data_IF_193180988220
#
_entry.id   IF_193180988220
#
_cell.length_a   1.000
_cell.length_b   1.000
_cell.length_c   1.000
_cell.angle_alpha   90.00
_cell.angle_beta   90.00
_cell.angle_gamma   90.00
#
_symmetry.space_group_name_H-M   'P 1'
#
loop_
_entity.id
_entity.type
_entity.pdbx_description
1 polymer ?
#
# COMPACT_ATOMS: atom_id res chain seq x y z
N UNK A 1 -9.56 5.06 28.70
CA UNK A 1 -10.07 4.76 28.70
C UNK A 1 -9.91 4.69 28.61
N UNK A 2 -10.12 5.12 28.11
CA UNK A 2 -10.19 4.92 28.01
C UNK A 2 -10.08 5.49 27.80
N UNK A 3 -10.19 5.36 27.61
CA UNK A 3 -10.05 5.44 27.58
C UNK A 3 -9.85 5.31 27.02
N UNK A 4 -9.65 5.42 26.43
CA UNK A 4 -9.44 5.14 26.92
C UNK A 4 -9.61 4.96 26.63
N UNK A 5 -9.71 5.44 25.73
CA UNK A 5 -9.38 5.24 26.35
C UNK A 5 -9.62 5.15 26.14
N UNK A 6 -9.81 4.80 25.59
CA UNK A 6 -9.40 4.37 25.81
C UNK A 6 -9.16 4.33 25.61
N UNK A 7 -9.55 4.18 25.69
CA UNK A 7 -8.83 4.11 25.73
C UNK A 7 -9.08 4.29 25.31
N UNK A 8 -9.26 5.07 25.23
CA UNK A 8 -8.41 4.87 24.37
C UNK A 8 -7.63 4.73 23.46
N UNK A 9 -6.86 4.45 22.78
CA UNK A 9 -6.02 4.03 21.97
C UNK A 9 -6.92 3.36 20.50
N UNK A 10 -7.96 3.54 20.78
CA UNK A 10 -8.55 3.67 19.73
C UNK A 10 -8.90 4.28 18.06
N UNK A 11 -9.02 5.53 18.56
CA UNK A 11 -8.80 6.70 18.37
C UNK A 11 -7.58 6.51 17.30
N UNK A 12 -6.35 6.51 18.12
CA UNK A 12 -5.73 6.62 17.03
C UNK A 12 -5.18 5.31 15.89
N UNK A 13 -5.84 4.34 15.96
CA UNK A 13 -6.04 3.18 15.03
C UNK A 13 -6.95 3.32 13.82
N UNK A 14 -7.84 4.07 14.12
CA UNK A 14 -8.86 4.89 13.09
C UNK A 14 -7.91 5.52 12.29
N UNK A 15 -7.28 5.90 12.61
CA UNK A 15 -6.67 7.13 11.95
C UNK A 15 -5.40 7.32 10.93
N UNK A 16 -5.03 5.25 11.19
CA UNK A 16 -4.06 4.75 9.98
C UNK A 16 -4.82 4.47 9.12
N UNK A 17 -3.91 4.26 7.57
CA UNK A 17 -4.14 3.77 6.58
C UNK A 17 -4.41 1.87 6.90
N UNK A 18 -5.70 1.36 6.94
CA UNK A 18 -6.52 0.18 6.59
C UNK A 18 -5.75 -0.55 5.36
N UNK A 19 -4.91 -1.80 5.13
CA UNK A 19 -4.76 -2.18 4.50
C UNK A 19 -5.48 -3.33 3.52
N UNK A 20 -6.12 -3.38 2.46
CA UNK A 20 -6.80 -4.97 2.32
C UNK A 20 -6.08 -5.44 1.62
N UNK A 21 -6.03 -6.80 0.90
CA UNK A 21 -5.48 -7.51 0.04
C UNK A 21 -6.34 -8.33 -1.30
N UNK A 22 -5.53 -8.24 -2.52
CA UNK A 22 -6.86 -8.71 -3.20
C UNK A 22 -7.24 -9.92 -3.58
N UNK A 23 -6.24 -11.11 -2.82
CA UNK A 23 -6.43 -12.68 -2.12
C UNK A 23 -5.42 -12.93 -1.43
N UNK A 24 -5.34 -14.12 -1.04
CA UNK A 24 -4.67 -15.11 0.17
C UNK A 24 -3.18 -15.22 -0.61
N UNK A 25 -3.00 -15.22 -1.70
CA UNK A 25 -1.23 -15.35 -2.07
C UNK A 25 -0.68 -13.92 -2.09
N UNK A 26 -1.64 -12.59 -2.57
CA UNK A 26 -0.90 -11.14 -2.49
C UNK A 26 -1.02 -11.02 -0.75
N UNK A 27 -1.84 -11.40 0.31
CA UNK A 27 -1.46 -11.15 1.80
C UNK A 27 -0.13 -11.59 2.39
N UNK A 28 0.08 -13.05 1.84
CA UNK A 28 1.04 -13.81 1.94
C UNK A 28 2.62 -13.19 1.94
N UNK A 29 2.10 -12.78 0.95
CA UNK A 29 3.09 -12.09 -0.02
C UNK A 29 4.13 -11.43 0.67
N UNK A 30 2.78 -10.55 1.57
CA UNK A 30 2.98 -8.70 2.35
C UNK A 30 3.65 -9.37 3.31
N UNK A 31 2.98 -10.45 3.92
CA UNK A 31 2.96 -10.70 5.61
C UNK A 31 3.66 -11.55 5.98
N UNK A 32 4.05 -12.71 5.08
CA UNK A 32 5.37 -13.47 5.27
C UNK A 32 6.30 -14.12 4.78
N UNK A 33 7.59 -13.88 5.45
CA UNK A 33 9.06 -13.31 5.13
C UNK A 33 9.60 -14.70 4.13
N UNK A 34 8.79 -15.70 4.36
CA UNK A 34 9.48 -17.03 3.66
C UNK A 34 8.79 -16.81 2.06
N UNK A 35 7.32 -16.64 2.38
CA UNK A 35 7.21 -16.23 0.88
C UNK A 35 7.05 -14.99 0.35
N UNK A 36 7.24 -13.90 0.96
CA UNK A 36 7.99 -13.00 0.47
C UNK A 36 9.01 -13.16 -0.78
N UNK A 37 10.29 -13.90 0.49
CA UNK A 37 11.85 -14.43 -0.27
C UNK A 37 11.38 -15.31 -1.34
N UNK A 38 10.64 -16.05 -1.58
CA UNK A 38 10.14 -16.79 -2.76
C UNK A 38 9.48 -16.13 -3.95
N UNK A 39 8.90 -15.18 -3.36
CA UNK A 39 8.49 -14.31 -4.97
C UNK A 39 9.86 -13.50 -5.67
N UNK A 40 10.66 -13.44 -4.82
CA UNK A 40 11.98 -12.58 -5.46
C UNK A 40 13.17 -13.61 -5.42
N UNK A 41 12.91 -14.58 -5.62
CA UNK A 41 14.16 -16.10 -5.84
C UNK A 41 14.97 -15.92 -5.00
N UNK A 42 14.40 -15.81 -3.67
CA UNK A 42 15.59 -15.57 -2.31
C UNK A 42 15.91 -14.26 -1.99
N UNK A 43 15.87 -13.40 -2.40
CA UNK A 43 16.36 -11.52 -2.49
C UNK A 43 15.74 -11.43 -0.82
N UNK A 44 16.44 -11.44 0.00
CA UNK A 44 16.03 -10.90 0.77
C UNK A 44 16.36 -9.94 1.26
N UNK A 45 16.84 -9.03 0.46
CA UNK A 45 16.97 -7.26 0.44
C UNK A 45 15.84 -6.79 -0.22
N UNK A 46 15.06 -7.88 -1.14
CA UNK A 46 13.91 -6.98 -1.59
C UNK A 46 12.32 -7.90 -0.67
N UNK A 47 12.68 -9.08 0.19
CA UNK A 47 11.32 -9.09 1.21
C UNK A 47 11.67 -8.21 2.50
N UNK A 48 12.93 -7.60 2.25
CA UNK A 48 12.79 -6.73 3.67
C UNK A 48 11.97 -5.28 3.46
N UNK A 49 12.55 -4.51 2.36
CA UNK A 49 11.89 -3.80 1.44
C UNK A 49 10.52 -3.54 1.72
N UNK A 50 9.94 -4.45 0.71
CA UNK A 50 8.47 -5.07 0.59
C UNK A 50 7.91 -4.54 2.09
N UNK A 51 8.54 -5.42 3.36
CA UNK A 51 7.95 -5.32 4.55
C UNK A 51 7.88 -4.20 4.78
N UNK A 52 8.70 -2.91 4.86
CA UNK A 52 8.85 -1.79 5.17
C UNK A 52 8.06 -0.98 4.57
N UNK A 53 8.05 -1.01 3.17
CA UNK A 53 7.17 -0.83 2.55
C UNK A 53 5.50 -0.58 2.59
N UNK A 54 5.41 -2.02 3.21
CA UNK A 54 3.53 -2.32 3.64
C UNK A 54 3.94 -1.67 5.28
N UNK A 55 4.53 -1.70 5.73
CA UNK A 55 4.72 -1.34 7.17
C UNK A 55 4.27 0.48 7.00
N UNK A 56 5.13 1.36 5.97
CA UNK A 56 4.74 2.60 6.25
C UNK A 56 3.33 2.61 5.85
N UNK A 57 2.85 2.26 4.89
CA UNK A 57 1.56 2.51 4.39
C UNK A 57 0.50 2.23 5.88
N UNK A 58 0.69 1.28 6.71
CA UNK A 58 -0.34 1.00 7.59
C UNK A 58 0.32 2.18 8.65
N UNK A 59 1.10 2.57 8.89
CA UNK A 59 1.68 3.48 9.90
C UNK A 59 0.85 5.21 9.61
N UNK A 60 0.85 5.12 7.94
CA UNK A 60 0.39 6.52 7.69
C UNK A 60 -0.87 6.95 7.48
N UNK A 61 -1.54 8.14 8.17
CA UNK A 61 -2.83 8.21 8.19
C UNK A 61 -3.67 8.47 7.43
N UNK A 62 -3.17 8.36 5.87
CA UNK A 62 -3.82 9.06 5.18
C UNK A 62 -3.33 8.47 3.71
N UNK A 63 -3.02 8.32 2.71
CA UNK A 63 -2.49 7.75 1.78
C UNK A 63 -1.81 8.73 1.34
N UNK A 64 -2.09 10.15 1.46
CA UNK A 64 -0.99 11.19 0.90
C UNK A 64 0.59 11.22 1.70
N UNK A 65 0.34 10.90 2.67
CA UNK A 65 1.68 10.72 3.05
C UNK A 65 2.74 9.69 2.46
N UNK A 66 2.22 8.95 1.71
CA UNK A 66 2.93 8.05 0.74
C UNK A 66 3.15 8.84 0.06
N UNK A 67 1.95 9.67 -0.84
CA UNK A 67 2.45 10.27 -2.01
C UNK A 67 3.70 11.04 -1.99
N UNK A 68 3.30 11.74 -1.01
CA UNK A 68 4.92 12.45 -0.34
C UNK A 68 5.89 11.84 -0.31
N UNK A 69 6.04 10.84 -0.20
CA UNK A 69 7.29 10.66 0.15
C UNK A 69 7.89 9.87 -1.04
N UNK A 70 9.35 11.34 -1.39
CA UNK A 70 9.90 10.90 -2.74
C UNK A 70 10.93 9.34 -3.41
N UNK A 71 10.91 8.32 -1.94
CA UNK A 71 11.61 7.19 -2.42
C UNK A 71 10.41 6.60 -2.87
N UNK A 72 9.75 6.56 -2.16
CA UNK A 72 8.18 5.40 -2.86
C UNK A 72 8.07 5.54 -4.31
N UNK A 73 7.96 6.69 -4.80
CA UNK A 73 7.93 6.85 -6.46
C UNK A 73 6.57 6.36 -6.79
N UNK A 74 5.58 7.24 -5.94
CA UNK A 74 3.90 6.72 -6.13
C UNK A 74 3.95 7.29 -7.38
N UNK A 75 2.89 6.64 -8.32
CA UNK A 75 2.78 7.12 -9.85
C UNK A 75 1.85 6.56 -9.98
N UNK A 76 1.04 6.83 -10.81
CA UNK A 76 -0.34 6.32 -11.33
C UNK A 76 -0.31 5.69 -12.65
N UNK A 77 -0.95 4.59 -12.61
CA UNK A 77 -0.77 3.52 -14.29
C UNK A 77 -2.17 4.28 -15.21
N UNK A 78 -1.77 3.82 -15.93
CA UNK A 78 -3.08 4.07 -17.30
C UNK A 78 -3.39 3.31 -18.02
N UNK A 79 -4.49 3.48 -19.07
CA UNK A 79 -5.11 2.31 -20.04
C UNK A 79 -5.65 1.78 -19.35
N UNK A 80 -6.07 0.56 -19.12
CA UNK A 80 -6.79 -0.52 -18.40
C UNK A 80 -6.16 -0.51 -16.74
N UNK A 81 -4.84 0.01 -16.25
CA UNK A 81 -5.03 0.05 -15.07
C UNK A 81 -5.06 1.97 -14.68
N UNK A 82 -6.19 2.00 -15.32
CA UNK A 82 -6.73 3.51 -14.54
C UNK A 82 -7.25 3.40 -13.76
N UNK A 83 -6.75 4.41 -12.35
CA UNK A 83 -7.15 3.98 -10.88
C UNK A 83 -6.77 3.28 -10.07
N UNK A 84 -5.58 2.85 -10.69
CA UNK A 84 -4.16 2.15 -10.12
C UNK A 84 -3.28 2.89 -10.19
N UNK A 85 -2.31 2.56 -8.82
CA UNK A 85 -1.15 3.16 -8.45
C UNK A 85 0.05 2.11 -8.59
N UNK A 86 1.21 2.74 -8.44
CA UNK A 86 2.09 2.19 -8.54
C UNK A 86 3.90 2.58 -7.28
N UNK A 87 4.27 1.73 -6.30
CA UNK A 87 5.11 1.95 -5.57
C UNK A 87 6.30 1.11 -5.72
N UNK A 88 7.38 1.92 -5.86
CA UNK A 88 8.59 1.17 -6.01
C UNK A 88 8.93 -0.05 -4.51
N UNK A 89 9.14 -1.51 -4.67
CA UNK A 89 9.35 -2.02 -3.64
C UNK A 89 10.75 -1.71 -2.91
N UNK A 90 11.74 -1.15 -3.88
CA UNK A 90 12.99 -0.85 -2.98
C UNK A 90 13.94 -0.07 -4.01
N UNK A 91 14.09 0.47 -4.95
CA UNK A 91 14.47 1.37 -5.73
C UNK A 91 13.77 0.96 -7.17
N UNK A 92 14.40 2.37 -7.93
CA UNK A 92 13.86 2.63 -9.37
C UNK A 92 14.55 1.44 -10.02
N UNK A 93 15.37 1.17 -9.55
CA UNK A 93 16.16 -0.10 -10.65
C UNK A 93 15.76 -0.95 -11.34
N UNK A 94 15.31 -1.80 -9.59
CA UNK A 94 14.75 -2.88 -9.86
C UNK A 94 13.35 -2.84 -10.66
N UNK A 95 13.19 -3.56 -11.17
CA UNK A 95 11.44 -3.81 -11.88
C UNK A 95 9.91 -4.06 -11.21
N UNK A 96 10.56 -3.99 -9.31
CA UNK A 96 9.52 -4.38 -8.37
C UNK A 96 8.79 -3.68 -8.06
N UNK A 97 7.54 -3.61 -8.47
CA UNK A 97 6.42 -2.35 -7.74
C UNK A 97 5.34 -3.05 -7.12
N UNK A 98 4.41 -2.45 -5.83
CA UNK A 98 3.35 -2.61 -5.29
C UNK A 98 2.72 -2.04 -5.94
N UNK A 99 1.14 -2.81 -6.69
CA UNK A 99 -0.07 -2.24 -7.24
C UNK A 99 -0.64 -2.38 -6.27
N UNK A 100 -1.15 -0.95 -5.93
CA UNK A 100 -2.28 -0.30 -4.89
C UNK A 100 -3.40 0.30 -5.68
N UNK A 101 -4.89 0.30 -5.02
CA UNK A 101 -5.75 1.29 -5.64
C UNK A 101 -6.78 1.68 -4.46
N UNK A 102 -6.57 3.00 -4.18
CA UNK A 102 -7.78 3.83 -3.53
C UNK A 102 -9.05 3.35 -3.17
N UNK A 103 -9.04 3.36 -2.00
CA UNK A 103 -10.90 2.81 -1.78
C UNK A 103 -11.64 3.54 -0.98
N UNK A 104 -12.92 4.18 -1.36
CA UNK A 104 -13.83 5.08 -0.54
C UNK A 104 -14.29 3.74 1.32
N UNK A 105 -14.68 4.81 1.68
CA UNK A 105 -15.05 4.04 3.25
C UNK A 105 -16.06 2.76 2.98
N UNK A 106 -16.47 2.83 2.09
CA UNK A 106 -17.11 1.62 1.03
C UNK A 106 -16.61 0.35 0.74
N UNK A 107 -15.20 0.69 0.50
CA UNK A 107 -14.35 -0.15 0.02
C UNK A 107 -14.52 -0.69 -1.24
N UNK A 108 -15.20 0.91 -2.25
CA UNK A 108 -15.31 0.76 -3.47
C UNK A 108 -14.23 1.74 -3.86
N UNK A 109 -13.92 1.29 -5.03
CA UNK A 109 -12.63 2.53 -6.29
C UNK A 109 -13.23 3.69 -6.26
N UNK A 110 -12.80 5.01 -6.44
CA UNK A 110 -13.19 6.02 -6.85
C UNK A 110 -13.46 6.40 -8.41
N UNK A 111 -14.24 6.52 -8.25
CA UNK A 111 -14.85 6.95 -9.95
C UNK A 111 -15.64 8.08 -9.96
N UNK A 112 -14.25 9.44 -10.90
CA UNK A 112 -12.84 9.10 -11.11
C UNK A 112 -12.05 9.25 -9.67
N UNK A 113 -11.05 9.07 -10.47
CA UNK A 113 -10.13 8.42 -9.38
C UNK A 113 -9.15 9.41 -9.86
N UNK A 114 -8.90 10.58 -8.64
CA UNK A 114 -8.31 11.90 -8.69
C UNK A 114 -7.15 11.74 -7.82
N UNK A 115 -6.46 11.68 -7.72
CA UNK A 115 -5.35 11.19 -6.41
C UNK A 115 -5.32 12.51 -5.95
N UNK A 116 -4.71 13.42 -6.31
CA UNK A 116 -4.55 14.76 -6.05
C UNK A 116 -5.84 15.30 -5.17
N UNK A 117 -7.08 15.23 -5.48
CA UNK A 117 -8.07 15.24 -4.87
C UNK A 117 -8.26 15.15 -3.86
N UNK A 118 -8.16 13.43 -3.66
CA UNK A 118 -8.48 12.63 -2.79
C UNK A 118 -7.45 12.21 -1.90
N UNK A 119 -6.31 12.65 -2.01
CA UNK A 119 -4.93 12.06 -1.11
C UNK A 119 -4.94 11.90 0.39
N UNK A 120 -5.73 13.24 0.36
CA UNK A 120 -5.94 13.90 1.90
C UNK A 120 -7.17 12.63 2.71
N UNK A 121 -7.67 12.12 2.29
CA UNK A 121 -8.64 11.26 3.19
C UNK A 121 -8.97 10.44 2.90
N UNK A 122 -8.45 9.39 2.02
CA UNK A 122 -8.11 7.99 1.18
C UNK A 122 -7.42 7.52 2.41
N UNK A 123 -8.30 6.47 3.69
CA UNK A 123 -7.87 5.51 4.63
C UNK A 123 -7.29 3.85 3.79
N UNK A 124 -8.29 3.90 3.40
CA UNK A 124 -8.58 2.20 2.40
C UNK A 124 -7.81 2.10 1.43
N UNK A 125 -7.06 1.27 1.34
CA UNK A 125 -5.99 1.30 0.11
C UNK A 125 -5.83 -0.50 -0.03
N UNK A 126 -6.27 -0.64 -1.49
CA UNK A 126 -6.22 -2.44 -1.33
C UNK A 126 -5.19 -2.70 -2.32
N UNK A 127 -3.80 -4.01 -1.75
CA UNK A 127 -2.85 -4.44 -2.47
C UNK A 127 -3.04 -4.92 -3.66
N UNK A 128 -3.12 -4.76 -4.59
CA UNK A 128 -3.08 -5.45 -5.97
C UNK A 128 -2.69 -6.63 -6.26
N UNK A 129 -1.41 -6.45 -6.24
CA UNK A 129 -0.18 -7.47 -6.28
C UNK A 129 0.97 -6.73 -6.32
N UNK A 130 2.45 -7.79 -6.35
CA UNK A 130 3.56 -7.26 -5.91
C UNK A 130 3.97 -7.89 -7.40
N UNK A 131 4.68 -6.84 -8.07
CA UNK A 131 4.89 -7.24 -9.93
C UNK A 131 6.19 -6.70 -10.32
N UNK A 132 6.52 -7.85 -11.31
CA UNK A 132 8.09 -6.59 -12.24
C UNK A 132 7.20 -6.77 -13.50
N UNK A 133 5.76 -6.51 -13.75
CA UNK A 133 5.44 -6.13 -15.34
C UNK A 133 5.09 -4.93 -15.25
N UNK A 134 5.09 -3.45 -14.33
CA UNK A 134 4.63 -2.59 -14.09
C UNK A 134 6.31 -1.54 -14.59
N UNK A 135 5.60 -0.45 -14.75
CA UNK A 135 6.64 0.57 -14.77
C UNK A 135 6.01 1.86 -13.93
#
# INVERSE_FOLDING_TARGET
MVYLNYSTGNLKRRANVQLLYNNSKVQKQCTDLKTAKKLFGGNAALATSLFARINAMQQASVIKDIVMMPTFHFHKLSGNMDGFFAIDVKTRRDPWRIIIQPLDENEEPYDPCNIDEIAGVVRIVEVKEVSNHYE
#
